data_IF_036816808741
#
_entry.id   IF_036816808741
#
_cell.length_a   1.000
_cell.length_b   1.000
_cell.length_c   1.000
_cell.angle_alpha   90.00
_cell.angle_beta   90.00
_cell.angle_gamma   90.00
#
_symmetry.space_group_name_H-M   'P 1'
#
loop_
_entity.id
_entity.type
_entity.pdbx_description
1 polymer ?
#
# COMPACT_ATOMS: atom_id res chain seq x y z
N UNK A 1 6.80 0.18 7.69
CA UNK A 1 4.92 0.40 7.25
C UNK A 1 4.79 0.71 5.81
N UNK A 2 5.19 2.19 5.62
CA UNK A 2 4.24 2.73 4.55
C UNK A 2 5.54 2.65 3.13
N UNK A 3 6.35 2.59 3.04
CA UNK A 3 7.75 1.75 2.22
C UNK A 3 6.78 0.19 1.54
N UNK A 4 7.35 -0.51 2.61
CA UNK A 4 6.84 -2.24 2.95
C UNK A 4 5.84 -2.24 2.85
N UNK A 5 4.92 -1.69 3.01
CA UNK A 5 3.46 -2.50 3.85
C UNK A 5 3.91 -3.61 4.78
N UNK A 6 4.90 -3.21 5.69
CA UNK A 6 4.85 -4.34 6.75
C UNK A 6 3.98 -4.55 7.43
N UNK A 7 3.10 -5.47 7.63
CA UNK A 7 1.92 -5.70 8.59
C UNK A 7 2.47 -5.20 10.12
N UNK A 8 3.90 -6.47 10.76
CA UNK A 8 4.49 -6.25 12.07
C UNK A 8 4.98 -4.72 12.47
N UNK A 9 5.09 -3.83 11.75
CA UNK A 9 5.37 -2.25 11.85
C UNK A 9 4.26 -1.75 11.95
N UNK A 10 2.88 -2.34 11.00
CA UNK A 10 1.74 -1.61 11.21
C UNK A 10 1.04 -1.58 13.18
N UNK A 11 1.51 -3.44 13.28
CA UNK A 11 0.83 -3.45 14.52
C UNK A 11 1.51 -3.16 15.35
N UNK A 12 3.24 -2.98 15.56
CA UNK A 12 4.16 -2.58 16.37
C UNK A 12 3.46 -0.97 16.28
N UNK A 13 3.32 -0.21 15.49
CA UNK A 13 2.71 1.18 15.62
C UNK A 13 1.41 0.98 15.97
N UNK A 14 0.50 0.24 16.65
CA UNK A 14 -0.91 0.33 17.23
C UNK A 14 -0.65 0.17 18.39
N UNK A 15 0.72 -0.38 18.89
CA UNK A 15 1.14 -0.89 20.46
C UNK A 15 1.79 0.44 20.77
N UNK A 16 2.03 1.12 20.44
CA UNK A 16 3.26 2.12 20.58
C UNK A 16 2.35 3.42 20.87
N UNK A 17 1.06 3.53 20.24
CA UNK A 17 -0.11 4.44 20.71
C UNK A 17 -0.41 4.53 21.68
N UNK A 18 0.42 4.07 23.21
CA UNK A 18 -0.38 4.05 24.57
C UNK A 18 -1.70 3.51 24.42
N UNK A 19 -2.12 3.18 24.18
CA UNK A 19 -3.79 2.48 24.00
C UNK A 19 -3.78 1.03 23.66
N UNK A 20 -4.65 0.60 24.00
CA UNK A 20 -4.93 -1.04 24.05
C UNK A 20 -5.58 -1.24 22.17
N UNK A 21 -5.10 -2.61 21.68
CA UNK A 21 -5.56 -2.45 20.20
C UNK A 21 -6.91 -2.97 19.92
N UNK A 22 -7.57 -2.70 20.81
CA UNK A 22 -9.06 -2.39 20.65
C UNK A 22 -9.28 -0.81 20.72
N UNK A 23 -8.79 -0.35 21.44
CA UNK A 23 -8.39 1.25 21.75
C UNK A 23 -8.11 1.71 20.34
N UNK A 24 -7.00 1.27 19.41
CA UNK A 24 -7.05 1.75 18.65
C UNK A 24 -7.59 1.44 17.47
N UNK A 25 -8.11 0.08 17.65
CA UNK A 25 -9.14 -0.34 16.15
C UNK A 25 -10.39 0.77 16.50
N UNK A 26 -10.72 1.41 17.24
CA UNK A 26 -12.16 1.97 17.55
C UNK A 26 -11.56 3.25 17.10
N UNK A 27 -10.52 4.17 17.53
CA UNK A 27 -9.96 5.27 16.70
C UNK A 27 -9.73 5.19 15.51
N UNK A 28 -9.51 4.03 14.57
CA UNK A 28 -9.32 3.63 13.32
C UNK A 28 -10.60 4.09 12.46
N UNK A 29 -11.71 3.09 13.54
CA UNK A 29 -12.83 3.66 12.64
C UNK A 29 -14.02 4.79 13.20
N UNK A 30 -13.77 5.69 14.04
CA UNK A 30 -13.82 6.95 14.74
C UNK A 30 -13.23 7.59 13.90
N UNK A 31 -11.49 7.48 13.43
CA UNK A 31 -11.36 8.67 12.29
C UNK A 31 -11.89 8.10 10.96
N UNK A 32 -12.45 7.01 10.13
CA UNK A 32 -13.15 6.68 9.21
C UNK A 32 -14.94 7.15 9.07
N UNK A 33 -15.61 7.22 10.28
CA UNK A 33 -16.58 7.53 9.99
C UNK A 33 -16.46 9.12 10.26
N UNK A 34 -15.65 10.20 11.17
CA UNK A 34 -15.21 11.61 10.90
C UNK A 34 -14.50 11.81 9.38
N UNK A 35 -14.27 11.54 8.98
CA UNK A 35 -14.01 11.26 7.37
C UNK A 35 -14.85 10.87 5.92
N UNK A 36 -16.52 10.46 7.06
CA UNK A 36 -17.68 9.66 6.56
C UNK A 36 -17.59 8.77 5.71
N UNK A 37 -16.44 8.03 5.79
CA UNK A 37 -16.21 6.89 5.25
C UNK A 37 -17.12 5.69 5.55
N UNK A 38 -18.52 5.73 5.51
CA UNK A 38 -19.81 5.12 5.88
C UNK A 38 -19.76 3.56 5.37
N UNK A 39 -18.63 3.00 4.43
CA UNK A 39 -18.85 1.68 3.85
C UNK A 39 -17.51 1.14 4.59
N UNK A 40 -16.60 1.78 5.40
CA UNK A 40 -15.54 1.10 5.79
C UNK A 40 -15.70 0.78 7.44
N UNK A 41 -15.16 -0.29 7.78
CA UNK A 41 -14.86 -1.06 9.28
C UNK A 41 -13.63 -1.77 9.33
N UNK A 42 -12.86 -1.25 10.66
CA UNK A 42 -11.39 -2.04 9.99
C UNK A 42 -11.83 -2.89 11.65
N UNK A 43 -10.84 -4.14 11.09
CA UNK A 43 -11.08 -5.28 12.38
C UNK A 43 -9.37 -5.53 12.87
N UNK A 44 -8.68 -5.45 12.22
CA UNK A 44 -7.15 -4.63 12.85
C UNK A 44 -6.48 -3.61 11.90
N UNK A 45 -5.24 -3.28 12.20
CA UNK A 45 -4.41 -2.47 11.96
C UNK A 45 -3.78 -2.62 10.87
N UNK A 46 -3.21 -3.81 10.22
CA UNK A 46 -2.05 -4.06 8.95
C UNK A 46 -2.95 -4.47 7.84
N UNK A 47 -4.43 -4.89 8.08
CA UNK A 47 -4.93 -4.91 7.15
C UNK A 47 -5.09 -6.20 6.49
N UNK A 48 -4.37 -7.39 7.23
CA UNK A 48 -4.31 -8.78 7.26
C UNK A 48 -5.83 -9.56 7.42
N UNK A 49 -6.97 -8.94 7.97
CA UNK A 49 -7.82 -9.43 8.37
C UNK A 49 -8.66 -9.27 7.09
N UNK A 50 -9.40 -10.36 6.54
CA UNK A 50 -10.34 -10.20 5.62
C UNK A 50 -11.79 -9.54 5.55
N UNK A 51 -12.04 -9.36 7.15
CA UNK A 51 -12.62 -8.39 8.04
C UNK A 51 -12.71 -7.02 7.60
N UNK A 52 -11.50 -6.73 7.20
CA UNK A 52 -11.48 -5.06 7.51
C UNK A 52 -12.16 -4.62 5.63
N UNK A 53 -13.18 -3.96 5.79
CA UNK A 53 -13.85 -3.70 4.28
C UNK A 53 -13.97 -2.41 4.27
N UNK A 54 -13.32 -1.69 3.09
CA UNK A 54 -13.81 -0.14 2.32
C UNK A 54 -14.83 -0.34 1.38
N UNK A 55 -15.04 0.93 0.46
CA UNK A 55 -15.24 0.90 -0.90
C UNK A 55 -14.23 1.70 -1.65
N UNK A 56 -14.36 2.36 -2.97
CA UNK A 56 -13.75 3.16 -3.63
C UNK A 56 -14.06 4.64 -3.16
N UNK A 57 -15.04 4.84 -2.94
CA UNK A 57 -15.32 6.29 -2.54
C UNK A 57 -14.70 6.82 -1.30
N UNK A 58 -14.74 5.59 -0.36
CA UNK A 58 -14.28 6.15 1.00
C UNK A 58 -12.65 5.89 1.29
N UNK A 59 -12.05 5.06 0.24
CA UNK A 59 -10.74 5.24 -0.11
C UNK A 59 -10.30 6.38 -0.80
N UNK A 60 -10.80 7.46 -1.54
CA UNK A 60 -10.64 8.54 -2.17
C UNK A 60 -10.93 9.60 -0.85
N UNK A 61 -11.67 9.46 0.23
CA UNK A 61 -12.18 10.38 1.36
C UNK A 61 -11.06 10.08 1.79
N UNK A 62 -10.12 8.98 2.24
CA UNK A 62 -9.37 8.79 3.40
C UNK A 62 -7.82 9.62 2.49
N UNK A 63 -7.62 9.13 1.37
CA UNK A 63 -6.62 9.43 0.09
C UNK A 63 -6.53 11.17 0.09
N UNK A 64 -8.35 11.99 0.20
CA UNK A 64 -8.02 13.59 0.40
C UNK A 64 -7.48 13.70 1.53
N UNK A 65 -8.01 13.33 2.59
CA UNK A 65 -7.25 13.51 3.61
C UNK A 65 -6.08 13.64 4.16
N UNK A 66 -5.77 11.94 3.75
CA UNK A 66 -3.62 11.75 3.54
C UNK A 66 -3.10 12.85 2.53
N UNK A 67 -3.17 13.36 2.01
CA UNK A 67 -2.61 14.59 0.87
C UNK A 67 -2.26 15.75 2.01
N UNK A 68 -2.83 16.32 2.80
CA UNK A 68 -3.01 17.10 4.11
C UNK A 68 -1.88 16.80 5.09
N UNK A 69 -1.50 15.66 4.56
CA UNK A 69 0.02 15.13 5.99
C UNK A 69 1.30 15.11 4.91
N UNK A 70 2.09 15.81 5.41
CA UNK A 70 3.52 15.96 4.54
C UNK A 70 4.39 14.50 5.43
N UNK A 71 4.00 14.12 5.93
CA UNK A 71 4.96 12.59 6.15
C UNK A 71 4.50 11.11 5.95
N UNK A 72 3.15 11.33 5.86
CA UNK A 72 2.20 10.04 4.68
C UNK A 72 2.97 10.25 3.75
N UNK A 73 2.84 11.82 2.59
CA UNK A 73 3.15 11.34 1.44
C UNK A 73 4.60 11.21 1.22
N UNK A 74 5.31 11.49 2.24
CA UNK A 74 6.96 11.84 2.46
C UNK A 74 7.31 9.84 2.23
N UNK A 75 6.72 9.62 3.13
CA UNK A 75 6.95 8.15 3.39
C UNK A 75 6.03 6.92 2.26
N UNK A 76 5.09 7.39 2.28
CA UNK A 76 4.50 6.50 1.13
C UNK A 76 5.65 6.70 -0.45
N UNK A 77 6.01 7.59 -0.65
CA UNK A 77 6.57 8.06 -2.17
C UNK A 77 8.35 7.57 -2.00
N UNK A 78 8.31 7.09 -1.30
CA UNK A 78 10.11 6.93 -1.17
C UNK A 78 10.18 5.48 -1.98
N UNK A 79 10.90 5.30 -3.01
CA UNK A 79 11.43 4.57 -4.08
C UNK A 79 11.87 2.72 -2.98
N UNK A 80 12.44 3.37 -1.69
CA UNK A 80 13.26 2.69 -1.04
C UNK A 80 13.76 3.38 0.06
N UNK A 81 14.31 2.54 1.16
CA UNK A 81 14.62 2.78 2.28
C UNK A 81 15.66 1.68 3.25
N UNK A 82 16.82 2.48 4.04
CA UNK A 82 17.11 1.34 4.72
C UNK A 82 16.94 1.74 6.00
N UNK A 83 16.08 0.59 6.55
CA UNK A 83 15.67 0.44 7.99
C UNK A 83 16.24 -0.03 9.33
N UNK A 84 16.38 0.17 10.20
CA UNK A 84 16.96 -0.77 11.72
C UNK A 84 15.80 -1.97 12.61
N UNK A 85 16.06 -3.15 11.95
CA UNK A 85 15.60 -4.24 12.64
C UNK A 85 16.36 -4.96 12.80
N UNK A 86 15.88 -5.52 14.36
CA UNK A 86 16.65 -6.71 14.97
C UNK A 86 18.40 -6.41 15.11
N UNK A 87 18.45 -4.90 15.41
CA UNK A 87 20.00 -4.96 15.64
C UNK A 87 20.68 -4.91 14.24
N UNK A 88 19.62 -5.21 12.64
CA UNK A 88 20.81 -5.37 11.83
C UNK A 88 20.12 -4.28 10.46
N UNK A 89 20.48 -3.68 9.75
CA UNK A 89 20.43 -2.46 8.69
C UNK A 89 19.36 -3.25 7.75
N UNK A 90 18.13 -3.53 7.30
CA UNK A 90 17.64 -4.16 6.27
C UNK A 90 17.37 -3.36 5.22
N UNK A 91 17.70 -3.05 3.82
CA UNK A 91 16.76 -2.69 2.89
C UNK A 91 15.72 -3.14 2.59
N UNK A 92 14.51 -1.94 2.19
CA UNK A 92 13.69 -2.46 2.18
C UNK A 92 13.01 -1.58 0.56
N UNK A 93 12.11 -1.61 -0.28
CA UNK A 93 11.70 -1.54 -1.18
C UNK A 93 10.24 -1.07 -1.38
N UNK A 94 9.86 0.30 -2.11
CA UNK A 94 8.40 0.47 -2.21
C UNK A 94 7.73 -0.61 -2.81
N UNK A 95 6.71 -0.99 -2.34
CA UNK A 95 6.02 -1.90 -3.18
C UNK A 95 5.16 -1.78 -4.21
N UNK A 96 5.00 -0.70 -4.55
CA UNK A 96 4.21 -0.13 -5.53
C UNK A 96 5.22 0.07 -7.02
N UNK A 97 5.58 -0.66 -8.03
CA UNK A 97 6.84 -0.99 -9.18
C UNK A 97 6.88 0.67 -9.28
N UNK A 98 5.61 1.46 -10.08
CA UNK A 98 5.24 2.82 -10.50
C UNK A 98 6.30 3.82 -9.92
N UNK A 99 6.38 3.69 -8.66
CA UNK A 99 6.72 4.82 -7.89
C UNK A 99 8.49 4.37 -7.23
N UNK A 100 8.40 3.06 -7.34
CA UNK A 100 9.83 2.64 -7.07
C UNK A 100 11.08 2.72 -8.09
N UNK A 101 10.55 2.55 -9.42
CA UNK A 101 11.45 2.38 -10.84
C UNK A 101 11.34 3.82 -11.49
N UNK A 102 10.31 4.71 -10.58
CA UNK A 102 10.58 6.16 -10.84
C UNK A 102 9.81 6.39 -12.58
N UNK A 103 8.69 5.52 -12.77
CA UNK A 103 7.68 5.54 -13.67
C UNK A 103 6.79 6.81 -13.62
N UNK A 104 6.44 6.76 -12.69
CA UNK A 104 5.14 8.26 -12.63
C UNK A 104 5.74 8.64 -11.10
N UNK A 105 5.76 9.95 -10.90
CA UNK A 105 5.63 10.80 -9.51
C UNK A 105 4.45 10.83 -9.07
N UNK A 106 4.40 10.08 -7.70
CA UNK A 106 3.13 9.74 -6.66
C UNK A 106 2.89 11.12 -6.00
N UNK A 107 2.04 11.85 -5.63
CA UNK A 107 1.65 12.68 -4.59
C UNK A 107 1.21 11.73 -3.05
N UNK A 108 0.61 10.48 -3.63
CA UNK A 108 0.50 9.16 -2.61
C UNK A 108 0.35 8.16 -3.07
N UNK A 109 0.85 7.17 -2.35
CA UNK A 109 0.35 5.96 -3.06
C UNK A 109 0.46 4.65 -1.92
N UNK A 110 -0.43 3.73 -2.12
CA UNK A 110 -0.38 2.40 -1.25
C UNK A 110 -0.82 1.50 -2.20
N UNK A 111 0.06 0.09 -2.21
CA UNK A 111 -0.70 -1.27 -2.36
C UNK A 111 -0.85 -2.42 -1.43
N UNK A 112 -2.02 -3.04 -1.64
CA UNK A 112 -2.18 -4.28 -1.03
C UNK A 112 -2.81 -5.57 -1.69
N UNK A 113 -2.29 -6.18 -0.62
CA UNK A 113 -2.75 -7.73 -1.51
C UNK A 113 -2.93 -8.69 -0.03
N UNK A 114 -4.12 -9.40 0.05
CA UNK A 114 -4.44 -10.43 0.36
C UNK A 114 -5.18 -11.45 -0.70
N UNK A 115 -4.87 -12.86 -0.38
CA UNK A 115 -5.84 -13.91 -1.39
C UNK A 115 -7.37 -13.08 -1.36
N UNK A 116 -7.63 -12.82 -0.64
CA UNK A 116 -9.55 -12.48 -0.52
C UNK A 116 -10.56 -11.77 -0.99
N UNK A 117 -8.73 -10.43 -1.15
CA UNK A 117 -8.98 -9.33 -1.73
C UNK A 117 -8.31 -8.70 -3.16
N UNK A 118 -7.47 -9.94 -3.88
CA UNK A 118 -6.84 -9.57 -5.31
C UNK A 118 -5.78 -8.54 -4.60
N UNK A 119 -5.22 -7.97 -6.15
CA UNK A 119 -4.20 -7.20 -5.72
C UNK A 119 -4.81 -5.53 -6.04
N UNK A 120 -4.00 -4.63 -5.02
CA UNK A 120 -4.98 -3.07 -4.96
C UNK A 120 -3.79 -2.11 -5.11
N UNK A 121 -4.89 -1.13 -5.10
CA UNK A 121 -3.67 0.21 -5.25
C UNK A 121 -4.56 1.53 -5.04
N UNK A 122 -3.96 2.42 -4.36
CA UNK A 122 -4.00 3.65 -4.49
C UNK A 122 -3.11 4.06 -4.77
N UNK A 123 -3.09 5.40 -5.71
CA UNK A 123 -2.34 5.98 -6.62
C UNK A 123 -2.69 7.50 -6.72
N UNK A 124 -2.41 8.20 -6.57
CA UNK A 124 -2.78 9.71 -7.26
C UNK A 124 -1.06 10.54 -7.58
N UNK A 125 -1.09 11.20 -8.97
CA UNK A 125 -0.26 11.84 -9.57
C UNK A 125 0.07 13.02 -9.40
N UNK A 126 1.65 13.45 -8.98
CA UNK A 126 2.08 14.10 -8.36
C UNK A 126 1.65 15.49 -9.43
N UNK A 127 2.11 15.25 -10.42
CA UNK A 127 2.07 16.55 -11.48
C UNK A 127 0.55 16.21 -12.56
N UNK A 128 -0.02 17.52 -12.90
CA UNK A 128 -1.16 17.67 -13.65
C UNK A 128 -1.26 16.85 -14.83
N UNK A 129 -1.95 16.22 -15.05
CA UNK A 129 -2.28 15.42 -16.27
C UNK A 129 -2.93 16.54 -17.14
N UNK A 130 -2.90 17.02 -18.26
CA UNK A 130 -3.64 18.42 -18.97
C UNK A 130 -4.23 18.79 -17.73
N UNK A 131 -3.57 19.37 -17.08
CA UNK A 131 -4.47 20.93 -16.39
C UNK A 131 -5.03 19.86 -15.11
N UNK A 132 -5.65 18.49 -15.02
CA UNK A 132 -6.15 17.77 -14.16
C UNK A 132 -5.28 16.92 -13.31
N UNK A 133 -5.58 17.04 -11.55
CA UNK A 133 -4.79 16.14 -10.89
C UNK A 133 -5.73 14.89 -10.78
N UNK A 134 -4.78 13.59 -11.41
CA UNK A 134 -5.66 12.29 -11.52
C UNK A 134 -5.13 11.63 -10.64
N UNK A 135 -6.05 10.71 -10.06
CA UNK A 135 -5.50 9.35 -9.34
C UNK A 135 -6.35 8.49 -9.39
N UNK A 136 -5.65 7.04 -9.44
CA UNK A 136 -6.14 5.37 -9.80
C UNK A 136 -6.69 5.09 -8.87
N UNK A 137 -7.60 4.17 -8.16
CA UNK A 137 -7.67 3.20 -7.20
C UNK A 137 -8.23 2.11 -8.02
N UNK A 138 -7.38 1.23 -8.14
CA UNK A 138 -8.21 -0.17 -8.58
C UNK A 138 -7.60 -1.12 -7.18
N UNK A 139 -8.97 -1.92 -7.43
CA UNK A 139 -9.35 -2.96 -6.78
C UNK A 139 -9.62 -4.29 -7.02
N UNK A 140 -9.02 -5.69 -6.53
CA UNK A 140 -9.53 -6.89 -6.95
C UNK A 140 -8.88 -6.92 -8.42
N UNK A 141 -7.87 -7.17 -8.41
CA UNK A 141 -6.78 -6.96 -9.57
C UNK A 141 -6.48 -8.57 -9.41
N UNK A 142 -6.38 -9.28 -10.97
CA UNK A 142 -5.90 -11.00 -10.67
C UNK A 142 -4.25 -10.78 -10.46
N UNK A 143 -3.37 -9.63 -10.85
CA UNK A 143 -2.11 -9.66 -10.56
C UNK A 143 -1.50 -8.28 -10.42
N UNK A 144 -0.23 -8.16 -9.35
CA UNK A 144 0.57 -7.10 -9.45
C UNK A 144 0.36 -6.51 -10.68
N UNK A 145 1.06 -7.56 -11.51
CA UNK A 145 1.55 -6.27 -13.32
C UNK A 145 0.21 -6.25 -13.61
N UNK A 146 -1.07 -6.88 -13.49
CA UNK A 146 -2.45 -6.02 -14.11
C UNK A 146 -2.71 -5.06 -13.24
N UNK A 147 -3.04 -5.01 -12.25
CA UNK A 147 -3.10 -3.68 -11.39
C UNK A 147 -2.10 -2.49 -11.64
N UNK A 148 -0.82 -2.56 -12.10
CA UNK A 148 0.13 -2.21 -12.50
C UNK A 148 0.09 -1.52 -13.69
N UNK A 149 -0.54 -2.29 -14.83
CA UNK A 149 -0.59 -2.24 -16.29
C UNK A 149 -1.99 -1.43 -15.93
N UNK A 150 -2.78 -1.53 -15.50
CA UNK A 150 -4.45 -0.71 -15.54
C UNK A 150 -4.04 0.49 -14.78
N UNK A 151 -3.15 0.88 -14.24
CA UNK A 151 -3.25 1.87 -13.75
C UNK A 151 -2.09 3.11 -14.47
N UNK A 152 -1.12 2.17 -15.08
CA UNK A 152 -0.19 2.79 -16.03
C UNK A 152 -1.72 3.18 -17.22
N UNK A 153 -2.14 2.65 -17.87
CA UNK A 153 -2.90 2.89 -19.07
C UNK A 153 -3.69 4.29 -18.67
N UNK A 154 -4.25 3.84 -17.48
CA UNK A 154 -5.05 5.48 -16.92
C UNK A 154 -4.54 6.33 -16.76
N UNK A 155 -3.28 6.63 -16.39
CA UNK A 155 -2.63 7.91 -16.04
C UNK A 155 -2.20 8.45 -17.53
N UNK A 156 -1.75 7.54 -18.56
CA UNK A 156 -1.31 7.70 -19.71
C UNK A 156 -2.97 8.10 -20.73
N UNK A 157 -3.80 7.48 -20.53
CA UNK A 157 -5.38 7.78 -21.24
C UNK A 157 -5.56 9.26 -20.66
N UNK A 158 -5.44 9.71 -19.88
CA UNK A 158 -5.86 10.94 -19.18
C UNK A 158 -4.41 11.90 -19.09
N UNK A 159 -3.53 11.54 -19.78
CA UNK A 159 -2.41 12.53 -20.29
C UNK A 159 -1.39 13.04 -19.48
N UNK A 160 -1.00 11.40 -18.60
CA UNK A 160 0.13 11.94 -17.32
C UNK A 160 1.23 11.65 -18.03
N UNK A 161 2.22 12.36 -18.00
CA UNK A 161 3.73 11.86 -18.72
C UNK A 161 4.65 11.20 -17.81
N UNK A 162 4.87 10.06 -18.06
CA UNK A 162 5.50 8.92 -17.36
C UNK A 162 6.86 9.59 -17.53
N UNK A 163 7.81 9.49 -16.47
CA UNK A 163 9.50 9.54 -16.07
C UNK A 163 10.13 9.16 -17.30
N UNK A 164 11.31 9.81 -17.74
CA UNK A 164 12.19 9.21 -18.93
C UNK A 164 13.02 8.08 -18.60
N UNK A 165 12.58 7.39 -17.53
CA UNK A 165 13.51 5.70 -17.16
C UNK A 165 12.63 4.73 -18.22
N UNK A 166 12.70 4.52 -19.10
CA UNK A 166 12.25 3.82 -20.37
C UNK A 166 13.09 2.19 -19.91
N UNK A 167 12.56 1.40 -19.14
CA UNK A 167 12.93 0.35 -18.91
C UNK A 167 11.84 -0.83 -19.13
N UNK A 168 11.97 -1.26 -20.24
CA UNK A 168 11.28 -2.53 -20.86
C UNK A 168 10.62 -3.58 -19.18
N UNK A 169 9.17 -3.73 -19.12
CA UNK A 169 9.07 -4.43 -18.30
C UNK A 169 9.91 -5.99 -18.64
N UNK A 170 10.46 -6.04 -17.33
CA UNK A 170 10.99 -7.49 -17.59
C UNK A 170 10.34 -8.94 -17.11
N UNK A 171 9.96 -10.17 -17.39
CA UNK A 171 9.19 -10.94 -16.98
C UNK A 171 9.79 -11.11 -15.04
N UNK A 172 11.06 -10.90 -14.70
CA UNK A 172 11.39 -11.52 -13.64
C UNK A 172 10.92 -10.53 -12.53
N UNK A 173 10.25 -9.33 -12.86
CA UNK A 173 9.74 -7.95 -12.06
C UNK A 173 8.15 -9.34 -11.67
N UNK A 174 7.99 -10.34 -12.22
CA UNK A 174 7.01 -10.84 -11.61
C UNK A 174 6.92 -11.19 -10.32
N UNK A 175 8.19 -11.83 -9.82
CA UNK A 175 8.31 -12.53 -8.85
C UNK A 175 8.26 -11.66 -7.56
N UNK A 176 8.38 -10.11 -7.49
CA UNK A 176 7.93 -9.29 -6.30
C UNK A 176 6.91 -10.23 -6.02
N UNK A 177 6.32 -10.97 -4.98
CA UNK A 177 4.89 -10.82 -4.61
C UNK A 177 5.01 -9.80 -3.49
N UNK A 178 4.04 -8.96 -3.66
CA UNK A 178 3.39 -8.61 -2.53
C UNK A 178 2.64 -9.33 -2.05
N UNK A 179 3.02 -9.92 -1.04
CA UNK A 179 2.55 -10.78 -0.48
C UNK A 179 3.61 -11.36 0.89
N UNK A 180 2.06 -11.93 1.79
CA UNK A 180 2.84 -12.78 2.91
C UNK A 180 3.60 -13.95 2.43
N UNK A 181 4.97 -13.97 2.46
CA UNK A 181 5.11 -15.46 2.32
C UNK A 181 4.77 -16.24 3.47
N UNK A 182 3.36 -17.04 3.33
CA UNK A 182 2.67 -18.12 3.53
C UNK A 182 3.72 -19.33 3.60
N UNK A 183 4.31 -19.85 2.39
CA UNK A 183 5.31 -20.82 2.38
C UNK A 183 6.17 -20.50 3.10
N UNK A 184 7.14 -19.75 3.34
CA UNK A 184 8.16 -19.50 4.14
C UNK A 184 7.64 -19.46 5.84
N UNK A 185 6.44 -19.10 6.45
CA UNK A 185 5.52 -18.76 7.48
C UNK A 185 5.62 -20.36 7.60
N UNK A 186 4.71 -21.10 6.83
CA UNK A 186 3.98 -22.50 7.09
C UNK A 186 5.20 -23.45 7.10
N UNK A 187 6.72 -23.19 6.67
CA UNK A 187 7.53 -23.90 7.00
C UNK A 187 7.93 -23.71 8.03
N UNK A 188 8.12 -22.45 8.21
CA UNK A 188 8.64 -22.23 9.98
C UNK A 188 7.96 -22.58 11.34
N UNK A 189 6.69 -22.45 11.13
CA UNK A 189 5.76 -23.51 12.05
C UNK A 189 5.48 -24.79 11.97
N UNK A 190 5.93 -25.60 10.74
CA UNK A 190 6.04 -26.52 11.04
C UNK A 190 7.72 -27.34 11.70
N UNK A 191 8.73 -26.21 10.76
CA UNK A 191 10.02 -26.57 11.24
C UNK A 191 9.98 -26.69 13.26
N UNK A 192 9.23 -25.87 13.57
CA UNK A 192 9.05 -25.04 15.09
C UNK A 192 7.97 -26.12 15.59
N UNK A 193 7.27 -26.72 15.09
CA UNK A 193 6.22 -28.18 15.47
C UNK A 193 6.91 -29.46 15.49
N UNK A 194 8.04 -29.01 15.01
CA UNK A 194 8.96 -31.08 15.39
C UNK A 194 10.12 -30.72 15.90
N UNK A 195 9.98 -29.95 17.05
CA UNK A 195 10.66 -29.92 18.03
C UNK A 195 10.25 -29.95 19.63
#
# INVERSE_FOLDING_TARGET
MLVHSDNQAAHALSRSAGMTRLQFIQKMNEKARELGMRSTRFTDSSGLSDSNISSVMDLVKLTKYSLNNQQIKYFSNMPSAYIQAGGRQVFVRNTNKLVREEVFDAAINKTGYIRESGYNLVFVNKHPCRNSAIGVISLNNSSSQFRTNFTKSKLEKYGCIAGHRLNNFTPDDAQYEEGYDEEGLTNLIEQLSKQ
#
